data_IF_854734800970
#
_entry.id   IF_854734800970
#
_cell.length_a   1.000
_cell.length_b   1.000
_cell.length_c   1.000
_cell.angle_alpha   90.00
_cell.angle_beta   90.00
_cell.angle_gamma   90.00
#
_symmetry.space_group_name_H-M   'P 1'
#
loop_
_entity.id
_entity.type
_entity.pdbx_description
1 polymer ?
#
# COMPACT_ATOMS: atom_id res chain seq x y z
N UNK A 1 -14.94 8.77 -6.98
CA UNK A 1 -15.05 10.46 -7.34
C UNK A 1 -13.61 10.83 -6.48
N UNK A 2 -13.11 12.00 -6.68
CA UNK A 2 -11.73 12.22 -5.90
C UNK A 2 -11.61 12.22 -4.59
N UNK A 3 -12.95 13.14 -4.00
CA UNK A 3 -12.94 12.86 -2.69
C UNK A 3 -13.29 11.28 -2.01
N UNK A 4 -14.04 10.57 -2.90
CA UNK A 4 -13.96 9.06 -2.33
C UNK A 4 -12.77 8.40 -1.70
N UNK A 5 -12.49 8.90 -3.29
CA UNK A 5 -10.36 8.46 -3.36
C UNK A 5 -9.01 8.70 -1.90
N UNK A 6 -9.74 9.49 -2.03
CA UNK A 6 -9.33 10.80 -0.24
C UNK A 6 -9.34 9.99 1.13
N UNK A 7 -10.74 9.61 1.03
CA UNK A 7 -11.45 9.35 2.09
C UNK A 7 -10.86 8.04 2.19
N UNK A 8 -11.05 6.95 1.04
CA UNK A 8 -10.29 5.54 0.72
C UNK A 8 -8.89 5.52 0.82
N UNK A 9 -8.16 6.44 0.81
CA UNK A 9 -6.88 6.61 1.02
C UNK A 9 -6.39 6.78 2.85
N UNK A 10 -7.30 7.63 3.22
CA UNK A 10 -6.91 7.42 4.57
C UNK A 10 -7.57 6.67 5.40
N UNK A 11 -8.78 5.35 5.45
CA UNK A 11 -9.01 4.48 5.58
C UNK A 11 -7.88 3.12 5.70
N UNK A 12 -7.48 3.06 4.08
CA UNK A 12 -6.62 2.17 4.27
C UNK A 12 -5.43 2.48 4.74
N UNK A 13 -4.93 3.60 5.04
CA UNK A 13 -3.92 4.17 5.96
C UNK A 13 -4.32 3.07 6.94
N UNK A 14 -4.93 3.79 7.80
CA UNK A 14 -5.32 3.15 9.42
C UNK A 14 -5.44 1.79 9.43
N UNK A 15 -6.08 1.08 8.25
CA UNK A 15 -6.21 -0.52 8.59
C UNK A 15 -4.54 -0.69 8.43
N UNK A 16 -4.10 -0.40 7.11
CA UNK A 16 -2.62 -0.76 6.63
C UNK A 16 -1.61 -0.89 7.85
N UNK A 17 -1.49 0.44 8.58
CA UNK A 17 -0.97 0.33 9.72
C UNK A 17 -1.32 -0.65 10.74
N UNK A 18 -2.29 -1.23 11.45
CA UNK A 18 -2.62 -1.48 12.33
C UNK A 18 -2.36 -3.14 11.53
N UNK A 19 -2.38 -3.37 10.72
CA UNK A 19 -2.31 -4.53 10.33
C UNK A 19 -0.38 -4.94 10.32
N UNK A 20 0.37 -3.80 9.74
CA UNK A 20 1.68 -3.34 9.74
C UNK A 20 2.44 -4.04 11.04
N UNK A 21 1.80 -3.19 11.75
CA UNK A 21 2.33 -3.26 13.16
C UNK A 21 1.90 -4.75 14.07
N UNK A 22 1.12 -5.45 14.10
CA UNK A 22 0.77 -6.59 14.65
C UNK A 22 1.55 -7.37 13.91
N UNK A 23 1.97 -7.18 12.58
CA UNK A 23 2.99 -8.30 12.22
C UNK A 23 4.31 -8.08 12.26
N UNK A 24 4.47 -7.09 13.29
CA UNK A 24 6.13 -7.05 13.11
C UNK A 24 7.16 -7.21 14.44
N UNK A 25 6.16 -8.42 15.21
CA UNK A 25 6.46 -8.86 16.35
C UNK A 25 5.13 -10.35 16.69
N UNK A 26 5.71 -11.59 17.12
CA UNK A 26 4.92 -12.12 17.50
C UNK A 26 4.19 -11.68 19.01
N UNK A 27 4.89 -10.86 19.79
CA UNK A 27 4.99 -10.44 20.46
C UNK A 27 3.73 -9.38 20.62
N UNK A 28 3.87 -8.72 19.96
CA UNK A 28 2.90 -7.94 19.29
C UNK A 28 1.34 -8.63 18.96
N UNK A 29 1.23 -9.34 18.25
CA UNK A 29 0.34 -9.86 17.54
C UNK A 29 -0.27 -10.52 19.07
N UNK A 30 0.38 -11.52 19.54
CA UNK A 30 -0.35 -11.99 20.75
C UNK A 30 -0.57 -11.19 21.57
N UNK A 31 -0.18 -9.87 22.21
CA UNK A 31 -0.83 -9.07 22.54
C UNK A 31 -2.27 -8.19 22.25
N UNK A 32 -2.35 -8.41 21.15
CA UNK A 32 -3.26 -7.58 20.25
C UNK A 32 -4.48 -7.98 19.78
N UNK A 33 -4.24 -10.22 19.80
CA UNK A 33 -5.17 -10.39 19.68
C UNK A 33 -5.56 -11.76 21.22
N UNK A 34 -5.05 -11.40 21.72
CA UNK A 34 -5.75 -12.02 23.38
C UNK A 34 -6.27 -11.19 23.45
N UNK A 35 -7.75 -12.19 23.91
CA UNK A 35 -9.62 -11.35 24.46
C UNK A 35 -9.75 -10.86 23.25
N UNK A 36 -9.48 -11.32 22.09
CA UNK A 36 -10.00 -10.78 21.40
C UNK A 36 -10.38 -12.33 19.81
N UNK A 37 -11.53 -12.89 20.32
CA UNK A 37 -11.75 -14.39 19.80
C UNK A 37 -11.85 -14.03 18.31
N UNK A 38 -12.95 -12.87 17.31
CA UNK A 38 -12.83 -12.93 16.32
C UNK A 38 -11.47 -12.96 15.13
N UNK A 39 -10.81 -12.18 16.15
CA UNK A 39 -9.45 -11.56 15.00
C UNK A 39 -8.67 -13.11 15.15
N UNK A 40 -8.24 -13.75 15.94
CA UNK A 40 -7.47 -15.26 16.35
C UNK A 40 -8.32 -16.31 16.01
N UNK A 41 -9.33 -16.54 16.19
CA UNK A 41 -9.86 -17.48 15.54
C UNK A 41 -10.87 -17.62 14.30
N UNK A 42 -10.46 -18.78 13.47
CA UNK A 42 -11.16 -19.38 12.40
C UNK A 42 -12.81 -19.81 12.94
N UNK A 43 -13.18 -19.46 11.74
CA UNK A 43 -15.13 -19.71 11.81
C UNK A 43 -15.02 -21.46 12.13
N UNK A 44 -13.58 -21.66 12.50
CA UNK A 44 -13.55 -23.54 12.75
C UNK A 44 -13.47 -23.88 14.17
N UNK A 45 -12.95 -22.63 14.96
CA UNK A 45 -12.49 -22.37 15.89
C UNK A 45 -10.95 -22.19 16.17
N UNK A 46 -9.93 -22.52 15.30
CA UNK A 46 -8.36 -22.45 15.34
C UNK A 46 -7.96 -21.10 15.19
N UNK A 47 -7.34 -21.18 16.07
CA UNK A 47 -6.30 -20.05 16.20
C UNK A 47 -5.36 -19.95 15.16
N UNK A 48 -5.79 -18.89 14.75
CA UNK A 48 -4.46 -18.04 13.29
C UNK A 48 -3.05 -17.99 13.98
N UNK A 49 -2.37 -18.61 13.16
CA UNK A 49 -0.52 -18.38 13.99
C UNK A 49 -0.06 -17.40 13.46
N UNK A 50 0.99 -16.47 14.36
CA UNK A 50 1.72 -15.71 13.50
C UNK A 50 2.20 -15.43 12.35
N UNK A 51 3.01 -17.22 12.45
CA UNK A 51 3.56 -16.60 10.84
C UNK A 51 2.58 -16.87 9.42
N UNK A 52 1.29 -17.12 9.81
CA UNK A 52 0.27 -17.09 8.61
C UNK A 52 -0.50 -15.61 8.96
N UNK A 53 -0.53 -15.27 9.32
CA UNK A 53 -0.78 -13.84 9.61
C UNK A 53 0.11 -12.51 8.79
N UNK A 54 2.17 -12.86 9.22
CA UNK A 54 2.76 -12.17 8.32
C UNK A 54 2.16 -12.46 6.81
N UNK A 55 2.11 -13.51 6.57
CA UNK A 55 1.76 -14.61 5.08
C UNK A 55 0.50 -13.38 4.62
N UNK A 56 -0.31 -13.56 5.43
CA UNK A 56 -1.50 -12.45 5.62
C UNK A 56 -1.34 -10.89 4.96
N UNK A 57 -0.91 -10.49 5.60
CA UNK A 57 -0.05 -9.07 5.40
C UNK A 57 0.67 -8.83 3.88
N UNK A 58 1.67 -10.43 3.94
CA UNK A 58 2.64 -9.74 2.67
C UNK A 58 1.51 -10.06 1.39
N UNK A 59 0.60 -11.32 1.27
CA UNK A 59 -0.36 -11.17 0.76
C UNK A 59 -1.30 -9.82 -0.20
N UNK A 60 -1.95 -8.97 1.32
CA UNK A 60 -2.33 -7.44 1.21
C UNK A 60 -1.22 -6.90 0.63
N UNK A 61 -0.65 -6.52 0.55
CA UNK A 61 0.89 -6.18 -0.02
C UNK A 61 0.47 -6.32 -1.38
N UNK A 62 1.23 -7.59 -1.47
CA UNK A 62 1.26 -7.85 -3.36
C UNK A 62 -0.22 -7.46 -4.10
N UNK A 63 -1.01 -7.89 -3.47
CA UNK A 63 -2.67 -7.25 -4.20
C UNK A 63 -2.48 -6.26 -4.05
N UNK A 64 -2.63 -5.00 -3.08
CA UNK A 64 -2.70 -3.50 -3.17
C UNK A 64 -1.26 -3.11 -4.83
N UNK A 65 -0.13 -3.77 -4.50
CA UNK A 65 0.48 -3.54 -5.37
C UNK A 65 -0.06 -3.87 -7.20
N UNK A 66 -0.81 -4.74 -6.81
CA UNK A 66 -0.90 -5.19 -8.51
C UNK A 66 -2.25 -4.64 -8.91
N UNK A 67 -3.18 -4.25 -7.53
CA UNK A 67 -3.89 -3.16 -8.15
C UNK A 67 -3.70 -1.57 -8.67
N UNK A 68 -2.57 -1.22 -7.72
CA UNK A 68 -1.96 -0.15 -8.18
C UNK A 68 -1.45 -0.57 -9.24
N UNK A 69 -0.58 -1.40 -9.95
CA UNK A 69 0.24 -1.33 -10.85
C UNK A 69 -1.64 -1.40 -12.68
N UNK A 70 -2.43 -2.27 -12.58
CA UNK A 70 -3.26 -2.02 -12.76
C UNK A 70 -4.21 -0.33 -13.22
N UNK A 71 -4.43 -0.08 -11.97
CA UNK A 71 -4.93 1.42 -11.77
C UNK A 71 -4.19 2.83 -12.47
N UNK A 72 -2.48 2.70 -12.54
CA UNK A 72 -1.87 3.61 -13.09
C UNK A 72 -1.38 3.13 -14.58
N UNK A 73 -1.81 1.99 -14.82
CA UNK A 73 -1.77 1.42 -16.30
C UNK A 73 -2.85 1.79 -17.07
N UNK A 74 -4.02 2.60 -16.80
CA UNK A 74 -5.43 2.53 -17.71
C UNK A 74 -4.74 4.32 -18.35
N UNK A 75 -5.43 4.64 -19.60
CA UNK A 75 -5.41 5.44 -20.51
C UNK A 75 -6.68 6.93 -19.79
N UNK A 76 -7.28 6.03 -18.66
CA UNK A 76 -8.35 7.13 -18.63
C UNK A 76 -7.53 8.16 -17.10
N UNK A 77 -7.47 9.45 -17.00
CA UNK A 77 -6.85 9.89 -16.46
C UNK A 77 -7.53 10.68 -15.24
N UNK A 78 -8.86 9.99 -15.31
CA UNK A 78 -9.42 9.95 -13.67
C UNK A 78 -9.34 8.83 -13.09
N UNK A 79 -8.70 7.89 -13.06
CA UNK A 79 -8.31 6.55 -12.90
C UNK A 79 -7.20 6.67 -11.80
N UNK A 80 -6.25 7.34 -12.99
CA UNK A 80 -4.87 7.48 -12.44
C UNK A 80 -4.73 8.41 -11.97
N UNK A 81 -5.59 9.42 -11.79
CA UNK A 81 -5.49 10.62 -10.35
C UNK A 81 -5.95 9.67 -9.67
N UNK A 82 -7.44 9.15 -9.01
CA UNK A 82 -7.68 8.60 -8.34
C UNK A 82 -6.68 7.48 -7.71
N UNK A 83 -5.92 7.06 -8.23
CA UNK A 83 -5.15 5.85 -7.92
C UNK A 83 -3.83 6.13 -7.14
N UNK A 84 -3.53 7.22 -8.40
CA UNK A 84 -2.18 8.22 -7.41
C UNK A 84 -2.65 9.28 -5.97
N UNK A 85 -3.90 9.60 -5.72
CA UNK A 85 -4.57 10.42 -4.73
C UNK A 85 -4.02 8.93 -3.27
N UNK A 86 -4.83 7.96 -3.55
CA UNK A 86 -4.71 6.98 -2.28
C UNK A 86 -3.34 6.43 -2.06
N UNK A 87 -2.27 6.51 -3.38
CA UNK A 87 -1.41 6.02 -3.22
C UNK A 87 0.11 7.09 -2.55
N UNK A 88 -0.64 8.35 -2.49
CA UNK A 88 0.04 9.34 -2.20
C UNK A 88 -0.07 9.61 -0.46
N UNK A 89 -1.31 9.09 0.13
CA UNK A 89 -1.65 8.68 0.96
C UNK A 89 -0.74 7.69 1.83
N UNK A 90 -1.40 6.76 1.09
CA UNK A 90 -0.78 5.29 1.66
C UNK A 90 1.15 5.44 2.02
N UNK A 91 1.69 5.74 0.75
CA UNK A 91 3.41 6.19 0.83
C UNK A 91 3.70 7.25 1.77
N UNK A 92 2.69 8.78 2.10
CA UNK A 92 2.70 9.55 3.28
C UNK A 92 2.77 8.91 4.38
N UNK A 93 1.87 8.18 4.29
CA UNK A 93 2.08 7.82 6.32
C UNK A 93 2.94 6.14 5.89
N UNK A 94 3.75 5.82 5.18
CA UNK A 94 4.78 5.02 5.39
C UNK A 94 4.62 3.51 5.71
N UNK A 95 3.00 3.12 5.25
CA UNK A 95 2.36 2.29 5.77
C UNK A 95 2.39 1.12 4.10
N UNK A 96 2.67 1.79 3.60
CA UNK A 96 2.71 0.86 1.70
C UNK A 96 3.93 2.00 0.98
N UNK A 97 4.34 0.78 0.19
CA UNK A 97 5.08 -0.24 0.23
C UNK A 97 5.84 -0.36 1.48
N UNK A 98 5.64 -1.90 1.96
CA UNK A 98 6.99 -2.00 3.19
C UNK A 98 7.81 -3.33 2.97
N UNK A 99 7.83 -3.81 1.69
CA UNK A 99 8.47 -4.87 0.92
C UNK A 99 9.21 -4.41 -0.66
N UNK A 100 10.42 -4.87 -0.09
CA UNK A 100 11.61 -4.32 -1.78
C UNK A 100 10.65 -4.69 -3.33
N UNK A 101 9.90 -5.92 -3.13
CA UNK A 101 9.56 -6.53 -4.81
C UNK A 101 8.27 -5.62 -5.06
N UNK A 102 7.47 -5.24 -3.91
CA UNK A 102 5.98 -4.38 -4.04
C UNK A 102 6.31 -2.74 -4.39
N UNK A 103 7.82 -2.65 -3.94
CA UNK A 103 8.29 -0.76 -3.62
C UNK A 103 9.21 -0.93 -5.31
N UNK A 104 10.01 -1.77 -5.69
CA UNK A 104 10.59 -1.63 -7.20
C UNK A 104 9.33 -2.06 -7.91
N UNK A 105 8.14 -2.74 -8.02
CA UNK A 105 6.97 -2.48 -8.29
C UNK A 105 5.64 -1.52 -8.94
N UNK A 106 5.83 -0.65 -8.09
CA UNK A 106 5.13 0.63 -7.81
C UNK A 106 5.94 1.66 -8.14
N UNK A 107 7.31 1.99 -7.82
CA UNK A 107 8.40 2.78 -8.12
C UNK A 107 8.41 2.83 -10.13
N UNK A 108 8.56 1.70 -10.72
CA UNK A 108 8.65 1.26 -11.78
C UNK A 108 7.49 1.71 -13.09
N UNK A 109 6.26 1.47 -12.25
CA UNK A 109 4.63 2.17 -12.74
C UNK A 109 4.66 3.57 -12.13
N UNK A 110 5.18 4.72 -11.52
CA UNK A 110 5.15 5.76 -10.91
C UNK A 110 6.11 6.59 -11.65
N UNK A 111 7.57 5.98 -12.30
CA UNK A 111 8.15 6.56 -13.21
C UNK A 111 7.62 7.41 -14.76
N UNK A 112 6.91 6.58 -15.33
CA UNK A 112 6.66 7.34 -16.93
C UNK A 112 5.48 8.22 -16.60
N UNK A 113 5.21 8.40 -15.91
CA UNK A 113 4.10 9.68 -15.12
C UNK A 113 4.44 11.21 -14.18
N UNK A 114 5.67 10.74 -14.22
CA UNK A 114 6.58 11.25 -13.85
C UNK A 114 7.36 12.79 -14.79
N UNK A 115 6.59 11.53 -16.70
CA UNK A 115 7.71 13.11 -17.03
C UNK A 115 6.36 13.58 -18.04
N UNK A 116 7.01 14.93 -18.16
CA UNK A 116 5.53 15.65 -19.09
C UNK A 116 5.26 15.45 -20.31
N UNK A 117 5.88 14.52 -21.26
CA UNK A 117 5.94 14.05 -22.37
C UNK A 117 4.77 13.80 -23.18
N UNK A 118 3.43 14.23 -22.94
CA UNK A 118 2.47 14.56 -23.52
C UNK A 118 1.36 14.40 -22.67
N UNK A 119 0.24 15.61 -22.80
CA UNK A 119 -0.91 15.93 -22.00
C UNK A 119 -1.85 14.50 -21.59
N UNK A 120 -1.51 13.68 -22.15
CA UNK A 120 -2.13 12.40 -21.67
C UNK A 120 -2.94 12.31 -20.24
N UNK A 121 -3.04 12.97 -19.04
CA UNK A 121 -3.09 12.77 -18.23
C UNK A 121 -3.62 13.86 -17.03
N UNK A 122 -2.58 14.95 -17.82
CA UNK A 122 -2.82 16.31 -17.14
C UNK A 122 -1.58 17.20 -16.48
N UNK A 123 -1.16 18.21 -15.66
CA UNK A 123 -0.61 18.48 -15.02
C UNK A 123 -0.65 18.41 -13.21
N UNK A 124 -2.17 18.01 -13.23
CA UNK A 124 -1.89 17.43 -11.81
C UNK A 124 -1.38 16.16 -11.48
N UNK A 125 -1.55 15.28 -12.63
CA UNK A 125 -0.99 14.09 -12.19
C UNK A 125 0.24 13.66 -11.85
N UNK A 126 1.33 14.29 -12.79
CA UNK A 126 2.71 14.66 -13.11
C UNK A 126 2.88 14.97 -11.91
N UNK A 127 2.57 16.49 -11.06
CA UNK A 127 2.78 16.73 -9.76
C UNK A 127 2.52 15.81 -9.00
N UNK A 128 1.71 14.98 -8.92
CA UNK A 128 1.43 13.91 -7.48
C UNK A 128 2.60 12.74 -7.92
N UNK A 129 2.64 12.20 -9.03
CA UNK A 129 3.66 11.63 -9.49
C UNK A 129 4.90 11.70 -9.15
N UNK A 130 5.21 12.97 -9.58
CA UNK A 130 6.80 12.55 -9.04
C UNK A 130 7.21 12.87 -7.87
N UNK A 131 6.19 14.07 -6.59
CA UNK A 131 5.53 13.18 -5.11
C UNK A 131 5.97 12.51 -4.87
N UNK A 132 5.22 10.93 -5.21
CA UNK A 132 5.29 10.04 -5.11
C UNK A 132 6.44 9.67 -5.12
N UNK A 133 7.06 9.71 -6.20
CA UNK A 133 8.13 9.18 -6.64
C UNK A 133 9.65 9.35 -6.22
N UNK A 134 9.84 10.72 -5.15
CA UNK A 134 10.48 10.92 -4.68
C UNK A 134 10.27 10.50 -3.01
N UNK A 135 9.26 10.17 -2.56
CA UNK A 135 9.09 9.72 -1.32
C UNK A 135 9.45 7.93 -1.49
N UNK A 136 9.60 7.44 -2.52
CA UNK A 136 10.14 6.16 -2.81
C UNK A 136 10.75 6.15 -2.46
N UNK A 137 11.76 6.94 -3.50
CA UNK A 137 13.27 6.67 -3.51
C UNK A 137 13.84 7.39 -2.14
N UNK A 138 13.42 7.85 -1.16
CA UNK A 138 13.51 8.25 0.37
C UNK A 138 13.81 6.87 1.19
N UNK A 139 12.90 6.56 1.05
CA UNK A 139 12.28 4.98 1.45
C UNK A 139 12.94 3.88 1.48
N UNK A 140 13.68 3.47 0.52
CA UNK A 140 14.21 2.22 -0.51
C UNK A 140 15.16 1.86 0.36
N UNK A 141 16.29 2.02 0.81
CA UNK A 141 16.98 1.13 1.98
C UNK A 141 16.22 0.98 3.28
N UNK A 142 15.29 1.13 3.21
CA UNK A 142 14.15 0.75 4.69
C UNK A 142 13.51 -0.34 4.32
N UNK A 143 13.07 -0.81 2.95
CA UNK A 143 12.31 -1.86 2.86
C UNK A 143 12.55 -2.86 2.83
N UNK A 144 11.93 -4.28 3.69
CA UNK A 144 12.08 -5.09 4.33
C UNK A 144 12.23 -5.68 3.24
N UNK A 145 13.17 -6.66 3.29
CA UNK A 145 13.59 -8.08 2.01
C UNK A 145 12.23 -9.19 2.14
N UNK A 146 11.73 -9.33 1.14
CA UNK A 146 11.19 -10.71 0.93
C UNK A 146 12.30 -11.67 1.00
N UNK A 147 12.46 -12.60 1.96
CA UNK A 147 13.27 -14.00 2.32
C UNK A 147 12.69 -15.07 1.41
#
# INVERSE_FOLDING_TARGET
TEHESSHLGRFLSEILEVLNDWSRSESVYNKMCDGCPGFRQSVKGATLPFVKYQRLVRHWQARLAATFSTGLNVSEGVEVHNSLTILSQLVGAGVFPIFDVQHEQIKSRVQPLTTDSGHTHGRSITVMAKSIYGRLEQCEDKMAKLK
#
